data_IF_326256509096
#
_entry.id   IF_326256509096
#
_cell.length_a   1.000
_cell.length_b   1.000
_cell.length_c   1.000
_cell.angle_alpha   90.00
_cell.angle_beta   90.00
_cell.angle_gamma   90.00
#
_symmetry.space_group_name_H-M   'P 1'
#
loop_
_entity.id
_entity.type
_entity.pdbx_description
1 polymer ?
#
# COMPACT_ATOMS: atom_id res chain seq x y z
N UNK A 1 -9.26 19.04 17.91
CA UNK A 1 -9.08 19.83 17.01
C UNK A 1 -9.73 20.29 15.92
N UNK A 2 -9.97 21.55 15.82
CA UNK A 2 -11.42 22.44 14.69
C UNK A 2 -10.39 22.18 13.45
N UNK A 3 -10.98 22.06 12.50
CA UNK A 3 -10.78 22.07 11.09
C UNK A 3 -9.66 23.24 10.31
N UNK A 4 -9.70 24.36 11.10
CA UNK A 4 -9.22 25.32 10.67
C UNK A 4 -7.74 24.77 10.88
N UNK A 5 -7.53 23.76 12.05
CA UNK A 5 -5.60 23.50 12.03
C UNK A 5 -4.93 22.61 11.18
N UNK A 6 -6.15 21.87 10.24
CA UNK A 6 -5.71 20.85 9.74
C UNK A 6 -5.42 21.48 8.29
N UNK A 7 -6.38 22.73 7.86
CA UNK A 7 -6.28 23.24 6.64
C UNK A 7 -4.77 24.34 6.92
N UNK A 8 -4.68 24.78 8.11
CA UNK A 8 -3.16 25.34 8.28
C UNK A 8 -2.17 25.11 7.67
N UNK A 9 -2.14 23.57 8.23
CA UNK A 9 -0.68 22.89 7.96
C UNK A 9 -0.50 21.86 7.42
N UNK A 10 -1.78 21.56 6.52
CA UNK A 10 -1.87 21.51 4.66
C UNK A 10 -1.32 22.69 4.06
N UNK A 11 -1.78 24.08 4.51
CA UNK A 11 -1.47 24.73 3.54
C UNK A 11 -0.06 25.35 3.92
N UNK A 12 0.59 25.31 4.75
CA UNK A 12 1.89 25.85 5.19
C UNK A 12 3.17 24.17 4.67
N UNK A 13 2.71 22.81 3.95
CA UNK A 13 3.18 22.50 3.49
C UNK A 13 3.26 22.73 1.62
N UNK A 14 2.24 23.52 1.53
CA UNK A 14 2.31 23.33 -0.07
C UNK A 14 2.88 25.04 -0.79
N UNK A 15 3.32 25.12 0.40
CA UNK A 15 3.99 26.81 -0.15
C UNK A 15 5.90 26.37 -0.31
N UNK A 16 5.98 25.48 -0.16
CA UNK A 16 7.27 25.00 -0.75
C UNK A 16 7.16 23.90 -2.13
N UNK A 17 5.89 24.09 -2.32
CA UNK A 17 5.72 22.69 -3.99
C UNK A 17 6.57 23.33 -5.08
N UNK A 18 7.41 22.89 -5.85
CA UNK A 18 7.88 23.15 -6.91
C UNK A 18 7.06 23.36 -8.03
N UNK A 19 7.04 24.59 -8.86
CA UNK A 19 6.00 24.78 -10.00
C UNK A 19 6.74 23.85 -10.95
N UNK A 20 6.91 23.25 -11.29
CA UNK A 20 7.61 21.98 -11.92
C UNK A 20 6.63 20.99 -12.21
N UNK A 21 5.98 20.62 -10.71
CA UNK A 21 5.04 19.61 -10.62
C UNK A 21 3.65 19.81 -11.00
N UNK A 22 3.22 20.75 -10.72
CA UNK A 22 1.97 21.77 -11.24
C UNK A 22 1.98 21.53 -13.03
N UNK A 23 3.09 21.90 -13.26
CA UNK A 23 3.28 21.79 -14.67
C UNK A 23 3.27 20.25 -15.04
N UNK A 24 3.29 19.46 -14.49
CA UNK A 24 2.96 18.31 -14.44
C UNK A 24 2.03 17.64 -14.35
N UNK A 25 0.82 18.15 -13.77
CA UNK A 25 -0.32 17.78 -13.45
C UNK A 25 0.00 17.07 -11.77
N UNK A 26 1.04 16.97 -11.31
CA UNK A 26 1.41 16.62 -9.69
C UNK A 26 0.86 17.97 -8.73
N UNK A 27 -0.04 17.48 -8.35
CA UNK A 27 -0.87 18.11 -7.18
C UNK A 27 -0.75 18.19 -5.77
N UNK A 28 -0.19 16.85 -5.74
CA UNK A 28 0.41 16.41 -4.60
C UNK A 28 1.99 16.10 -3.61
N UNK A 29 1.65 16.29 -2.90
CA UNK A 29 3.27 15.87 -2.19
C UNK A 29 3.72 14.58 -2.37
N UNK A 30 2.89 13.60 -2.38
CA UNK A 30 2.66 12.11 -2.48
C UNK A 30 2.46 11.88 -3.76
N UNK A 31 3.02 11.36 -4.78
CA UNK A 31 2.99 10.65 -6.02
C UNK A 31 3.76 9.70 -6.49
N UNK A 32 3.78 9.02 -7.54
CA UNK A 32 4.25 7.73 -8.30
C UNK A 32 4.25 8.23 -9.73
N UNK A 33 4.68 7.24 -10.40
CA UNK A 33 4.27 6.39 -11.55
C UNK A 33 3.18 5.72 -11.80
N UNK A 34 2.29 5.82 -12.01
CA UNK A 34 1.56 4.40 -12.23
C UNK A 34 1.90 3.49 -12.72
N UNK A 35 2.03 2.06 -11.95
CA UNK A 35 2.51 1.02 -12.71
C UNK A 35 1.41 -0.15 -13.60
N UNK A 36 1.88 -0.41 -14.56
CA UNK A 36 0.99 -0.71 -15.57
C UNK A 36 0.36 -0.39 -16.42
N UNK A 37 0.44 0.88 -16.07
CA UNK A 37 -0.13 1.94 -16.90
C UNK A 37 0.42 3.35 -17.68
N UNK A 38 0.08 3.94 -18.30
CA UNK A 38 0.61 5.21 -18.38
C UNK A 38 -0.72 6.12 -17.41
N UNK A 39 0.46 7.11 -16.72
CA UNK A 39 0.08 8.34 -16.19
C UNK A 39 0.62 8.26 -14.72
N UNK A 40 0.21 9.14 -13.79
CA UNK A 40 0.57 9.20 -12.47
C UNK A 40 -0.76 9.29 -11.25
N UNK A 41 -0.01 8.67 -10.17
CA UNK A 41 -1.07 8.31 -8.86
C UNK A 41 0.05 9.23 -7.93
N UNK A 42 -1.62 9.64 -7.30
CA UNK A 42 -1.81 10.52 -6.14
C UNK A 42 -2.43 10.25 -4.90
N UNK A 43 -1.79 11.17 -3.96
CA UNK A 43 -2.09 10.97 -2.52
C UNK A 43 -2.87 9.30 -2.36
N UNK A 44 -3.98 9.34 -1.95
CA UNK A 44 -4.58 7.93 -1.41
C UNK A 44 -4.33 6.80 -2.70
N UNK A 45 -3.91 7.22 -3.61
CA UNK A 45 -3.90 6.39 -4.84
C UNK A 45 -2.92 5.79 -4.62
N UNK A 46 -1.24 6.90 -4.69
CA UNK A 46 -0.25 6.56 -4.13
C UNK A 46 0.14 5.34 -3.31
N UNK A 47 -0.92 5.69 -2.24
CA UNK A 47 -0.82 4.52 -0.95
C UNK A 47 -1.31 3.46 -1.59
N UNK A 48 -2.34 3.13 -2.31
CA UNK A 48 -2.88 2.00 -2.36
C UNK A 48 -1.82 1.62 -3.10
N UNK A 49 -0.79 2.22 -4.17
CA UNK A 49 -0.20 1.16 -5.19
C UNK A 49 1.56 0.81 -4.50
N UNK A 50 2.00 1.73 -2.86
CA UNK A 50 3.10 1.70 -2.76
C UNK A 50 2.13 -0.05 -1.69
N UNK A 51 1.11 0.15 -1.14
CA UNK A 51 1.12 -1.20 -0.38
C UNK A 51 0.85 -2.16 -1.43
N UNK A 52 -0.02 -2.17 -2.67
CA UNK A 52 0.03 -3.12 -3.64
C UNK A 52 1.58 -3.66 -3.93
N UNK A 53 2.45 -2.89 -4.82
CA UNK A 53 3.89 -3.11 -4.55
C UNK A 53 4.67 -4.09 -3.51
N UNK A 54 4.09 -3.72 -2.25
CA UNK A 54 5.40 -4.27 -1.40
C UNK A 54 4.51 -5.44 -0.55
N UNK A 55 3.58 -5.50 -0.96
CA UNK A 55 2.52 -7.35 -0.79
C UNK A 55 2.77 -8.23 -2.13
N UNK A 56 2.84 -7.26 -3.32
CA UNK A 56 3.28 -8.34 -4.53
C UNK A 56 4.51 -8.76 -4.40
N UNK A 57 5.80 -7.89 -4.17
CA UNK A 57 7.25 -8.10 -4.58
C UNK A 57 7.77 -9.32 -3.56
N UNK A 58 8.25 -10.14 -3.99
CA UNK A 58 8.78 -11.55 -2.77
C UNK A 58 10.19 -10.75 -2.36
N UNK A 59 10.32 -10.80 -1.09
CA UNK A 59 11.22 -10.72 -0.38
C UNK A 59 12.81 -11.47 -1.00
N UNK A 60 13.66 -10.53 -0.82
CA UNK A 60 14.95 -10.65 -1.76
C UNK A 60 15.41 -10.54 -3.27
N UNK A 61 14.07 -10.14 -3.93
CA UNK A 61 13.78 -10.04 -5.51
C UNK A 61 14.96 -8.68 -6.08
N UNK A 62 14.29 -7.50 -5.23
CA UNK A 62 14.82 -6.21 -5.54
C UNK A 62 16.98 -6.52 -5.73
N UNK A 63 17.81 -6.62 -6.60
CA UNK A 63 19.03 -6.39 -6.22
C UNK A 63 19.79 -5.53 -5.25
N UNK A 64 18.60 -4.28 -5.79
CA UNK A 64 19.09 -3.19 -4.49
C UNK A 64 18.69 -3.27 -3.73
N UNK A 65 17.87 -3.57 -2.99
CA UNK A 65 17.34 -3.62 -1.66
C UNK A 65 16.91 -4.71 -0.99
N UNK A 66 17.53 -5.85 -1.48
CA UNK A 66 17.30 -7.26 -0.82
C UNK A 66 16.25 -7.38 0.20
N UNK A 67 16.54 -6.39 1.15
CA UNK A 67 15.30 -6.67 2.20
C UNK A 67 14.12 -6.24 2.31
N UNK A 68 13.39 -5.80 0.77
CA UNK A 68 12.68 -5.08 0.46
C UNK A 68 11.80 -6.78 0.13
N UNK A 69 10.69 -7.15 0.62
CA UNK A 69 9.07 -6.65 0.51
C UNK A 69 8.61 -7.70 1.56
N UNK A 70 7.56 -8.69 0.80
CA UNK A 70 6.88 -9.51 1.85
C UNK A 70 7.06 -10.99 1.80
N UNK A 71 7.25 -11.81 2.92
CA UNK A 71 7.75 -13.43 2.60
C UNK A 71 6.02 -14.20 2.25
N UNK A 72 5.15 -13.26 1.60
CA UNK A 72 3.82 -13.96 1.20
C UNK A 72 4.18 -14.96 0.17
N UNK A 73 4.97 -15.03 -0.40
CA UNK A 73 5.17 -15.70 -1.60
C UNK A 73 5.69 -17.23 -0.84
N UNK A 74 6.25 -17.27 0.14
CA UNK A 74 6.67 -18.39 0.82
C UNK A 74 5.23 -19.25 1.05
N UNK A 75 4.01 -19.11 0.79
CA UNK A 75 2.91 -20.16 1.22
C UNK A 75 1.42 -19.49 -0.25
N UNK A 76 2.07 -19.37 -1.04
CA UNK A 76 1.35 -19.34 -2.37
C UNK A 76 0.47 -20.94 -2.07
N UNK A 77 1.26 -22.28 -2.36
CA UNK A 77 1.18 -23.44 -3.01
C UNK A 77 0.61 -24.08 -1.18
N UNK A 78 0.47 -23.17 -0.41
CA UNK A 78 -0.11 -24.04 1.11
C UNK A 78 -1.47 -23.60 0.96
N UNK A 79 -1.68 -25.21 1.89
CA UNK A 79 -3.60 -25.15 2.04
C UNK A 79 -4.07 -23.70 2.62
N UNK A 80 -4.98 -23.48 2.14
CA UNK A 80 -5.21 -21.85 2.63
C UNK A 80 -5.84 -21.77 3.99
N UNK A 81 -6.29 -22.52 4.78
CA UNK A 81 -6.50 -22.57 6.03
C UNK A 81 -5.53 -22.15 7.00
N UNK A 82 -4.01 -22.70 6.24
CA UNK A 82 -2.58 -22.99 7.18
C UNK A 82 -1.78 -21.48 6.49
N UNK A 83 -1.99 -20.91 5.08
CA UNK A 83 -1.48 -20.33 4.93
C UNK A 83 -2.13 -18.75 5.44
N UNK A 84 -3.28 -18.54 5.67
CA UNK A 84 -3.87 -17.30 6.04
C UNK A 84 -3.42 -16.71 6.93
N UNK A 85 -3.29 -17.24 8.58
CA UNK A 85 -2.40 -16.82 9.18
C UNK A 85 -1.05 -16.42 9.54
N UNK A 86 -0.53 -17.15 8.37
CA UNK A 86 0.92 -16.39 7.88
C UNK A 86 1.02 -15.14 6.84
N UNK A 87 0.16 -15.40 6.16
CA UNK A 87 -0.17 -13.77 4.97
C UNK A 87 -0.70 -13.25 5.50
N UNK A 88 -1.49 -13.30 6.21
CA UNK A 88 -1.96 -11.89 7.58
C UNK A 88 -0.93 -10.96 8.29
N UNK A 89 0.13 -12.22 9.29
CA UNK A 89 1.29 -11.51 9.80
C UNK A 89 2.30 -11.11 8.68
N UNK A 90 2.58 -11.80 7.54
CA UNK A 90 3.70 -10.82 6.84
C UNK A 90 3.42 -9.84 6.12
N UNK A 91 1.73 -9.50 5.82
CA UNK A 91 1.73 -8.65 5.49
C UNK A 91 1.45 -7.22 6.07
N UNK A 92 0.89 -7.69 7.35
CA UNK A 92 1.40 -6.54 8.58
C UNK A 92 2.37 -6.01 8.60
N UNK A 93 3.36 -6.88 9.17
CA UNK A 93 5.13 -6.65 9.22
C UNK A 93 5.58 -5.94 8.23
N UNK A 94 5.18 -6.17 6.79
CA UNK A 94 5.92 -5.81 5.36
C UNK A 94 5.48 -4.21 5.45
N UNK A 95 3.85 -4.26 6.04
CA UNK A 95 3.18 -3.07 5.46
C UNK A 95 3.81 -1.71 6.91
N UNK A 96 4.24 -2.23 7.60
CA UNK A 96 4.26 -1.37 8.94
C UNK A 96 6.05 -0.56 8.84
N UNK A 97 6.41 -1.96 8.24
CA UNK A 97 8.13 -1.96 8.07
C UNK A 97 8.12 -0.78 6.71
N UNK A 98 7.60 -0.87 6.06
CA UNK A 98 7.87 -0.25 4.54
C UNK A 98 7.09 1.09 4.32
N UNK A 99 5.75 1.05 4.96
CA UNK A 99 4.55 2.07 4.28
C UNK A 99 4.51 2.97 5.87
N UNK A 100 5.31 3.72 6.58
CA UNK A 100 4.92 4.72 7.69
C UNK A 100 4.14 5.50 7.34
N UNK A 101 3.73 5.99 6.82
CA UNK A 101 2.98 7.04 6.38
C UNK A 101 1.34 6.14 6.92
N UNK A 102 0.98 4.98 6.71
CA UNK A 102 -0.15 4.36 7.16
C UNK A 102 -0.07 3.86 8.10
N UNK A 103 -1.04 4.21 9.41
CA UNK A 103 -2.01 3.02 10.66
C UNK A 103 -2.63 1.68 10.00
N UNK A 104 -1.50 0.49 9.77
CA UNK A 104 -2.21 -0.74 9.95
C UNK A 104 -3.45 -0.57 10.61
N UNK A 105 -5.30 -1.02 10.19
CA UNK A 105 -5.99 -1.24 11.36
C UNK A 105 -6.38 -3.17 11.26
N UNK A 106 -6.48 -3.29 9.87
CA UNK A 106 -6.49 -4.64 9.84
C UNK A 106 -5.91 -5.14 8.64
N UNK A 107 -5.90 -6.42 8.48
CA UNK A 107 -5.55 -6.98 7.48
C UNK A 107 -6.44 -8.94 7.47
N UNK A 108 -7.36 -8.62 6.27
CA UNK A 108 -8.26 -9.98 5.97
C UNK A 108 -7.73 -10.40 5.07
N UNK A 109 -7.42 -11.79 4.54
CA UNK A 109 -7.86 -12.69 3.75
C UNK A 109 -9.23 -13.42 3.30
N UNK A 110 -9.57 -13.17 1.75
CA UNK A 110 -10.75 -13.49 1.40
C UNK A 110 -10.77 -15.23 1.66
N UNK A 111 -11.72 -15.61 2.01
CA UNK A 111 -12.22 -17.02 2.34
C UNK A 111 -12.10 -18.15 0.93
N UNK A 112 -11.60 -18.84 0.62
CA UNK A 112 -10.62 -19.58 -0.54
C UNK A 112 -13.05 -20.06 -1.48
N UNK A 113 -12.80 -19.76 -2.61
CA UNK A 113 -14.07 -19.85 -3.20
C UNK A 113 -13.21 -21.20 -4.28
N UNK A 114 -14.32 -22.03 -4.64
CA UNK A 114 -13.70 -23.09 -5.91
C UNK A 114 -13.94 -21.93 -7.41
N UNK A 115 -13.05 -22.26 -7.76
CA UNK A 115 -12.55 -21.57 -9.13
C UNK A 115 -11.87 -20.56 -8.87
N UNK A 116 -11.38 -20.28 -7.67
CA UNK A 116 -10.18 -18.93 -7.15
C UNK A 116 -8.92 -19.12 -7.73
N UNK A 117 -8.21 -18.76 -8.63
CA UNK A 117 -6.47 -19.44 -8.89
C UNK A 117 -6.04 -18.57 -7.68
N UNK A 118 -6.21 -17.04 -6.91
CA UNK A 118 -5.21 -16.41 -5.98
C UNK A 118 -6.34 -16.05 -5.08
N UNK A 119 -5.34 -15.56 -4.09
CA UNK A 119 -5.50 -15.45 -2.20
C UNK A 119 -5.42 -13.87 -2.46
N UNK A 120 -6.64 -13.18 -1.92
CA UNK A 120 -7.05 -12.21 -2.28
C UNK A 120 -7.10 -11.40 -0.51
N UNK A 121 -6.41 -10.40 -0.68
CA UNK A 121 -5.68 -9.92 0.70
C UNK A 121 -6.54 -8.62 0.66
N UNK A 122 -7.24 -8.47 1.59
CA UNK A 122 -7.69 -6.81 1.99
C UNK A 122 -6.77 -6.14 3.18
N UNK A 123 -6.27 -4.91 3.16
CA UNK A 123 -5.44 -4.13 4.24
C UNK A 123 -6.17 -2.97 4.30
N UNK A 124 -6.83 -3.08 5.60
CA UNK A 124 -7.51 -1.13 5.53
C UNK A 124 -6.68 -0.74 6.45
N UNK A 125 -6.71 0.48 6.81
CA UNK A 125 -5.47 1.66 6.95
C UNK A 125 -6.43 2.91 6.93
N UNK A 126 -5.54 3.82 8.06
CA UNK A 126 -5.69 5.23 8.34
C UNK A 126 -4.28 5.56 8.34
N UNK A 127 -4.77 7.16 7.87
CA UNK A 127 -3.48 8.15 7.63
C UNK A 127 -4.34 9.64 8.49
N UNK A 128 -4.24 9.50 10.06
CA UNK A 128 -4.84 10.82 10.83
C UNK A 128 -6.08 10.52 10.91
N UNK A 129 -7.15 11.39 10.02
CA UNK A 129 -8.82 10.62 9.91
C UNK A 129 -9.23 10.58 8.75
N UNK A 130 -8.36 10.15 7.68
CA UNK A 130 -8.75 9.46 6.30
C UNK A 130 -8.11 8.19 6.41
N UNK A 131 -9.56 7.25 6.25
CA UNK A 131 -9.76 5.66 6.21
C UNK A 131 -9.75 5.39 4.09
N UNK A 132 -8.31 4.42 4.18
CA UNK A 132 -8.75 3.84 3.24
C UNK A 132 -8.79 2.11 3.21
N UNK A 133 -8.95 1.14 1.97
CA UNK A 133 -8.61 -0.01 1.88
C UNK A 133 -7.98 -0.24 0.84
N UNK A 134 -6.87 -1.44 0.94
CA UNK A 134 -5.90 -2.20 -0.32
C UNK A 134 -6.55 -3.30 -0.66
N UNK A 135 -6.81 -3.68 -1.57
CA UNK A 135 -7.18 -4.93 -2.60
C UNK A 135 -5.86 -5.40 -2.99
N UNK A 136 -5.35 -6.67 -2.46
CA UNK A 136 -3.99 -6.94 -3.26
C UNK A 136 -4.39 -8.70 -3.63
N UNK A 137 -4.59 -9.25 -5.22
CA UNK A 137 -4.79 -10.52 -5.72
C UNK A 137 -2.98 -11.31 -5.47
N UNK A 138 -2.96 -12.06 -4.96
CA UNK A 138 -1.32 -13.20 -4.76
C UNK A 138 -2.14 -14.36 -5.27
N UNK A 139 -1.61 -15.03 -6.79
CA UNK A 139 -1.87 -16.08 -7.03
C UNK A 139 -1.60 -16.24 -8.30
#
# INVERSE_FOLDING_TARGET
MTTAALEAWWQGKLAEVDPTLATNGIDAVWWSFAVGRSGIVQDATDLDQAIKIILATPYGSDPHRPDFASNIWLYIDYPVPRATPHVVRESMLAVETWEPRVELESVSVNPYRPNQAALTINAQWTIGSVEGQTEVAIG
#
